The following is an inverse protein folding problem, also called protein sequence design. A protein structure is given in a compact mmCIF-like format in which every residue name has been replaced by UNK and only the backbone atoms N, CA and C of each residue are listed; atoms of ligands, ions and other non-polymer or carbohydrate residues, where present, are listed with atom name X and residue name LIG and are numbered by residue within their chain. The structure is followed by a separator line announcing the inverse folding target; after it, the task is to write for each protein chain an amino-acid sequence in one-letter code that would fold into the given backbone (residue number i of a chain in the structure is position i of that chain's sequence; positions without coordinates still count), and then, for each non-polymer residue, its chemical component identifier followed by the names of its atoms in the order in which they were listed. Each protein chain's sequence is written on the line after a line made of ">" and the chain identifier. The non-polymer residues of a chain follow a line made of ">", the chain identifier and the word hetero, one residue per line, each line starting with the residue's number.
data_IF_158922209755
#
_entry.id   IF_158922209755
#
_cell.length_a   1.000
_cell.length_b   1.000
_cell.length_c   1.000
_cell.angle_alpha   90.00
_cell.angle_beta   90.00
_cell.angle_gamma   90.00
#
_symmetry.space_group_name_H-M   'P 1'
#
loop_
_entity.id
_entity.type
_entity.pdbx_description
1 polymer ?
#
# COMPACT_ATOMS: atom_id res chain seq x y z
N UNK A 1 -9.09 14.67 6.87
CA UNK A 1 -9.24 13.57 5.27
C UNK A 1 -7.94 13.11 4.92
N UNK A 2 -7.16 13.58 4.47
CA UNK A 2 -5.74 13.39 3.34
C UNK A 2 -4.84 12.72 5.35
N UNK A 3 -4.16 13.40 5.95
CA UNK A 3 -3.74 13.33 7.06
C UNK A 3 -4.02 11.98 7.76
N UNK A 4 -5.05 10.85 7.93
CA UNK A 4 -5.83 9.84 8.36
C UNK A 4 -5.27 8.99 7.06
N UNK A 5 -5.63 9.27 6.05
CA UNK A 5 -5.56 8.48 4.58
C UNK A 5 -3.98 8.36 4.74
N UNK A 6 -3.37 9.26 4.86
CA UNK A 6 -1.67 9.11 4.78
C UNK A 6 -0.82 8.30 5.70
N UNK A 7 -1.65 8.51 7.52
CA UNK A 7 -1.36 7.79 8.53
C UNK A 7 -1.26 6.09 8.22
N UNK A 8 -3.12 5.65 7.59
CA UNK A 8 -3.26 4.49 6.92
C UNK A 8 -2.51 3.74 6.17
N UNK A 9 -1.75 4.62 5.09
CA UNK A 9 -0.78 4.56 4.06
C UNK A 9 0.35 3.91 4.38
N UNK A 10 0.64 4.47 5.68
CA UNK A 10 2.00 4.03 6.36
C UNK A 10 2.06 3.05 7.58
N UNK A 11 0.70 2.52 7.77
CA UNK A 11 0.58 1.78 8.52
C UNK A 11 0.61 0.15 7.50
N UNK A 12 0.15 0.15 6.46
CA UNK A 12 -0.21 -0.63 5.27
C UNK A 12 0.61 -1.21 5.09
N UNK A 13 1.80 0.09 5.05
CA UNK A 13 3.32 -0.55 4.09
C UNK A 13 3.96 -1.56 4.98
N UNK A 14 3.87 -1.45 6.62
CA UNK A 14 4.65 -2.89 7.51
C UNK A 14 3.67 -3.67 7.44
N UNK A 15 2.63 -4.24 6.81
CA UNK A 15 2.10 -5.67 6.88
C UNK A 15 3.25 -6.36 6.04
N UNK A 16 3.93 -6.09 5.32
CA UNK A 16 4.54 -7.23 4.53
C UNK A 16 5.88 -7.33 5.39
N UNK A 17 6.48 -6.39 6.97
CA UNK A 17 7.66 -6.62 7.79
C UNK A 17 6.60 -7.46 8.77
N UNK A 18 5.66 -7.09 9.13
CA UNK A 18 4.68 -8.15 10.12
C UNK A 18 4.82 -9.88 9.89
N UNK A 19 4.17 -10.02 8.38
CA UNK A 19 4.22 -10.97 7.97
C UNK A 19 5.78 -11.59 7.70
N UNK A 20 6.73 -11.14 7.36
CA UNK A 20 7.82 -11.51 7.72
C UNK A 20 8.11 -12.31 9.00
N UNK A 21 7.94 -11.43 10.27
CA UNK A 21 8.62 -11.85 11.23
C UNK A 21 8.12 -13.02 11.90
N UNK A 22 6.97 -12.95 11.93
CA UNK A 22 5.77 -14.11 12.05
C UNK A 22 5.93 -15.18 11.55
N UNK A 23 6.65 -15.02 10.37
CA UNK A 23 6.72 -16.57 9.19
C UNK A 23 8.22 -17.35 9.75
N UNK A 24 7.98 -18.36 9.80
CA UNK A 24 9.53 -19.14 10.11
C UNK A 24 10.50 -18.59 8.92
N UNK A 25 12.16 -18.94 8.96
CA UNK A 25 12.80 -18.82 8.44
C UNK A 25 12.37 -19.02 6.84
N UNK A 26 12.14 -20.54 6.81
CA UNK A 26 11.35 -21.03 5.56
C UNK A 26 10.15 -20.84 4.85
N UNK A 27 9.55 -19.93 5.29
CA UNK A 27 8.33 -19.31 4.91
C UNK A 27 8.32 -17.64 4.46
N UNK A 28 9.40 -17.42 5.06
CA UNK A 28 8.68 -15.97 5.28
C UNK A 28 8.94 -15.17 4.23
N UNK A 29 9.97 -15.48 2.44
CA UNK A 29 9.90 -15.23 1.54
C UNK A 29 8.46 -14.97 1.04
N UNK A 30 7.37 -16.50 0.94
CA UNK A 30 6.59 -17.00 0.63
C UNK A 30 4.92 -16.00 1.33
N UNK A 31 5.68 -15.93 2.77
CA UNK A 31 4.53 -14.94 3.33
C UNK A 31 4.55 -13.45 2.77
N UNK A 32 5.60 -12.58 2.37
CA UNK A 32 6.00 -11.54 1.75
C UNK A 32 5.04 -11.80 0.52
N UNK A 33 5.24 -12.86 -0.46
CA UNK A 33 4.47 -12.89 -1.71
C UNK A 33 3.26 -13.23 -1.45
N UNK A 34 2.58 -13.57 -0.59
CA UNK A 34 1.52 -13.29 -0.24
C UNK A 34 0.62 -12.04 0.19
N UNK A 35 0.63 -11.47 0.58
CA UNK A 35 0.91 -10.34 1.19
C UNK A 35 1.04 -9.28 0.23
N UNK A 36 1.91 -9.47 -1.01
CA UNK A 36 2.06 -8.29 -2.37
C UNK A 36 0.95 -9.32 -3.05
N UNK A 37 0.22 -10.54 -3.24
CA UNK A 37 -0.74 -10.90 -3.93
C UNK A 37 -2.35 -10.66 -3.73
N UNK A 38 -2.13 -10.15 -2.55
CA UNK A 38 -3.26 -9.34 -1.67
C UNK A 38 -3.56 -7.38 -2.97
N UNK A 39 -2.24 -6.80 -3.07
CA UNK A 39 -1.86 -5.99 -3.36
C UNK A 39 -2.33 -6.39 -5.17
N UNK A 40 -2.42 -7.29 -5.46
CA UNK A 40 -2.83 -7.37 -7.34
C UNK A 40 -4.79 -7.75 -7.43
N UNK A 41 -5.07 -8.10 -5.76
CA UNK A 41 -6.19 -8.42 -5.79
C UNK A 41 -6.87 -6.84 -5.59
N UNK A 42 -6.39 -6.17 -4.74
CA UNK A 42 -6.27 -4.87 -4.31
C UNK A 42 -6.82 -3.76 -5.73
N UNK A 43 -5.56 -4.10 -6.78
CA UNK A 43 -5.19 -3.62 -7.98
C UNK A 43 -6.59 -3.57 -8.86
N UNK A 44 -7.19 -4.63 -8.90
CA UNK A 44 -8.12 -4.81 -9.84
C UNK A 44 -9.23 -4.85 -9.24
N UNK A 45 -9.65 -5.02 -7.99
CA UNK A 45 -11.13 -4.99 -7.38
C UNK A 45 -11.39 -3.01 -7.16
N UNK A 46 -10.36 -2.67 -6.64
CA UNK A 46 -10.57 -1.28 -6.11
C UNK A 46 -10.72 -0.31 -6.72
N UNK A 47 -10.36 -0.12 -8.26
CA UNK A 47 -10.74 0.65 -9.11
C UNK A 47 -12.04 0.55 -9.89
N UNK A 48 -12.59 -0.87 -10.00
CA UNK A 48 -13.54 -1.34 -10.41
C UNK A 48 -14.66 -1.05 -9.08
N UNK A 49 -14.39 -1.14 -7.64
CA UNK A 49 -15.62 -0.62 -6.91
C UNK A 49 -15.67 0.84 -6.69
N UNK A 50 -14.86 1.70 -7.02
CA UNK A 50 -15.08 3.13 -7.12
C UNK A 50 -15.71 3.12 -8.30
N UNK A 51 -15.53 2.88 -9.19
CA UNK A 51 -16.19 3.33 -11.02
C UNK A 51 -17.83 2.62 -10.60
N UNK A 52 -18.07 1.29 -9.90
CA UNK A 52 -19.66 1.17 -9.52
C UNK A 52 -20.14 1.55 -8.62
N UNK A 53 -19.42 2.01 -7.67
CA UNK A 53 -19.86 3.19 -6.03
C UNK A 53 -20.21 4.38 -6.75
N UNK A 54 -19.74 5.19 -7.66
CA UNK A 54 -19.60 6.64 -8.16
C UNK A 54 -21.54 6.83 -8.32
N UNK A 55 -22.06 5.89 -8.97
CA UNK A 55 -23.59 6.06 -9.86
C UNK A 55 -24.57 5.70 -8.83
N UNK A 56 -24.02 5.13 -7.73
CA UNK A 56 -24.94 4.55 -6.50
C UNK A 56 -25.81 5.95 -5.62
N UNK A 57 -25.25 7.21 -5.94
CA UNK A 57 -26.09 8.63 -5.55
C UNK A 57 -26.12 9.38 -6.36
N UNK A 58 -27.60 9.26 -7.15
CA UNK A 58 -27.29 10.41 -8.23
C UNK A 58 -27.00 11.99 -7.71
N UNK A 59 -27.04 12.34 -6.67
CA UNK A 59 -27.14 13.66 -6.32
C UNK A 59 -25.41 14.03 -5.73
N UNK A 60 -24.43 12.79 -5.41
CA UNK A 60 -23.17 13.16 -4.44
C UNK A 60 -21.90 12.24 -5.06
N UNK A 61 -21.43 12.66 -6.15
CA UNK A 61 -20.83 12.23 -6.49
C UNK A 61 -19.39 11.33 -5.73
N UNK A 62 -19.02 10.27 -5.73
CA UNK A 62 -18.49 9.63 -4.85
C UNK A 62 -18.81 9.31 -3.66
N UNK A 63 -19.86 9.46 -2.91
CA UNK A 63 -20.29 8.86 -1.71
C UNK A 63 -20.51 7.14 -1.80
N UNK A 64 -21.03 6.77 -2.68
CA UNK A 64 -20.93 5.29 -3.11
C UNK A 64 -19.91 4.65 -2.54
N UNK A 65 -18.55 5.18 -3.36
CA UNK A 65 -17.03 4.76 -3.48
C UNK A 65 -16.57 4.90 -2.14
N UNK A 66 -16.69 6.36 -1.33
CA UNK A 66 -16.59 6.14 -0.10
C UNK A 66 -17.33 5.01 0.88
N UNK A 67 -18.27 4.95 0.99
CA UNK A 67 -18.93 4.28 1.43
C UNK A 67 -18.52 2.62 1.94
N UNK A 68 -18.25 2.25 0.04
CA UNK A 68 -17.74 0.51 -0.33
C UNK A 68 -16.29 0.95 0.85
N UNK A 69 -15.43 1.63 0.70
CA UNK A 69 -13.68 1.94 0.62
C UNK A 69 -14.20 2.02 2.56
N UNK A 70 -14.73 2.46 3.13
CA UNK A 70 -15.78 2.56 4.71
C UNK A 70 -15.95 1.35 5.62
N UNK A 71 -16.84 0.45 4.30
CA UNK A 71 -17.16 -1.03 4.84
C UNK A 71 -15.95 -1.89 4.61
N UNK A 72 -15.24 -1.98 3.46
CA UNK A 72 -14.08 -2.89 3.50
C UNK A 72 -13.11 -2.44 4.36
N UNK A 73 -12.74 -1.11 5.00
CA UNK A 73 -11.65 -0.79 6.06
C UNK A 73 -12.40 -1.58 7.69
N UNK A 74 -13.31 -1.34 7.88
CA UNK A 74 -14.13 -1.73 9.00
C UNK A 74 -14.49 -3.37 9.06
N UNK A 75 -14.45 -4.12 7.59
CA UNK A 75 -14.05 -5.52 7.53
C UNK A 75 -12.76 -5.84 7.80
N UNK A 76 -11.63 -5.03 7.69
CA UNK A 76 -10.61 -5.40 7.91
C UNK A 76 -9.94 -5.16 9.32
N UNK A 77 -10.42 -4.29 10.16
CA UNK A 77 -10.11 -3.82 11.40
C UNK A 77 -10.79 -4.85 12.11
N UNK A 78 -12.13 -5.58 11.75
CA UNK A 78 -12.78 -7.11 12.15
C UNK A 78 -11.81 -7.76 11.97
N UNK A 79 -11.12 -8.49 10.98
CA UNK A 79 -9.93 -9.61 10.31
C UNK A 79 -9.04 -9.01 11.57
N UNK A 80 -8.26 -7.99 11.68
CA UNK A 80 -7.03 -7.94 12.27
C UNK A 80 -7.36 -7.71 13.74
N UNK A 81 -8.53 -7.20 14.60
CA UNK A 81 -8.95 -7.32 15.80
C UNK A 81 -8.95 -9.03 16.28
N UNK A 82 -9.28 -9.70 15.47
CA UNK A 82 -8.48 -11.10 15.50
C UNK A 82 -7.55 -11.77 15.58
N UNK A 83 -6.61 -11.30 15.21
CA UNK A 83 -5.28 -11.05 14.82
C UNK A 83 -4.68 -11.47 16.00
N UNK A 84 -4.63 -12.69 17.09
CA UNK A 84 -3.32 -13.01 17.67
C UNK A 84 -2.22 -13.08 17.37
N UNK A 85 -1.43 -11.87 17.33
CA UNK A 85 0.49 -12.29 17.12
C UNK A 85 0.72 -12.80 18.53
N UNK A 86 0.87 -13.64 18.23
CA UNK A 86 1.82 -14.31 18.88
C UNK A 86 2.43 -13.25 19.87
N UNK A 87 3.01 -13.28 20.97
CA UNK A 87 4.57 -12.30 21.10
C UNK A 87 5.90 -13.64 20.70
N UNK A 88 6.08 -13.00 19.84
CA UNK A 88 7.43 -13.97 19.53
C UNK A 88 8.78 -13.54 20.68
N UNK A 89 8.22 -14.81 21.43
CA UNK A 89 9.32 -14.67 22.54
C UNK A 89 10.50 -13.64 22.52
N UNK A 90 10.18 -12.53 23.72
CA UNK A 90 11.19 -11.86 24.27
C UNK A 90 12.59 -12.52 23.91
N UNK A 91 13.37 -12.49 22.80
CA UNK A 91 14.98 -12.69 21.81
C UNK A 91 15.32 -11.52 23.41
N UNK A 92 15.73 -11.52 24.75
CA UNK A 92 16.33 -10.85 25.47
C UNK A 92 17.88 -10.58 24.73
N UNK A 93 17.55 -9.32 23.54
CA UNK A 93 18.26 -8.90 23.36
C UNK A 93 19.10 -7.89 24.60
N UNK A 94 19.98 -8.35 24.07
CA UNK A 94 21.25 -7.81 25.70
C UNK A 94 20.87 -6.04 24.72
N UNK A 95 20.39 -5.12 25.36
CA UNK A 95 20.08 -4.06 24.73
C UNK A 95 21.43 -3.16 24.80
N UNK A 96 22.40 -3.72 24.32
CA UNK A 96 23.56 -2.88 24.35
C UNK A 96 22.90 -1.53 23.18
N UNK A 97 23.21 -0.14 24.01
CA UNK A 97 22.38 0.89 23.54
C UNK A 97 22.72 1.01 22.21
N UNK A 98 21.56 1.25 21.43
CA UNK A 98 21.42 1.34 19.97
C UNK A 98 22.26 2.05 19.33
N UNK A 99 22.57 2.75 18.78
CA UNK A 99 23.38 3.52 17.56
C UNK A 99 22.54 4.91 17.59
N UNK A 100 23.08 5.98 18.01
CA UNK A 100 22.54 6.88 18.49
C UNK A 100 21.77 7.52 16.38
N UNK A 101 20.60 7.83 16.73
CA UNK A 101 19.86 8.23 15.36
C UNK A 101 20.49 9.06 14.74
N UNK A 102 21.78 10.03 14.55
CA UNK A 102 22.57 10.71 14.31
C UNK A 102 23.31 10.26 13.02
N UNK A 103 24.06 9.08 14.38
CA UNK A 103 24.96 8.29 13.08
C UNK A 103 24.40 7.55 12.09
N UNK A 104 22.93 6.80 12.11
CA UNK A 104 22.27 6.53 10.87
C UNK A 104 21.75 7.32 10.11
N UNK A 105 21.32 8.54 10.55
CA UNK A 105 20.88 9.17 9.39
C UNK A 105 21.75 9.58 8.38
N UNK A 106 23.51 9.99 9.63
CA UNK A 106 24.31 10.83 8.41
C UNK A 106 25.33 9.50 7.48
N UNK A 107 24.67 8.17 7.21
CA UNK A 107 25.47 7.17 6.96
C UNK A 107 25.46 7.53 5.66
N UNK A 108 26.30 7.46 4.17
CA UNK A 108 26.29 7.44 2.64
C UNK A 108 25.14 6.64 2.47
N UNK A 109 25.24 5.23 2.71
CA UNK A 109 24.46 4.28 2.36
C UNK A 109 23.19 4.67 2.57
N UNK A 110 22.67 4.97 3.47
CA UNK A 110 20.94 5.23 4.04
C UNK A 110 20.94 6.59 3.26
N UNK A 111 21.59 7.54 3.28
CA UNK A 111 21.30 8.85 2.34
C UNK A 111 21.02 8.41 0.87
N UNK A 112 21.79 7.65 0.59
CA UNK A 112 21.91 7.10 -0.94
C UNK A 112 20.15 6.45 -1.27
N UNK A 113 19.81 5.39 0.24
CA UNK A 113 18.71 4.79 0.14
C UNK A 113 17.66 5.33 -0.13
N UNK A 114 17.68 6.59 0.96
CA UNK A 114 16.43 7.93 1.31
C UNK A 114 16.35 8.58 0.17
N UNK A 115 17.29 8.61 -0.79
CA UNK A 115 16.88 9.72 -2.32
C UNK A 115 16.76 9.18 -3.43
N UNK A 116 16.89 7.60 -3.33
CA UNK A 116 16.27 6.82 -4.48
C UNK A 116 14.61 6.35 -4.23
N UNK A 117 14.89 6.26 -2.11
CA UNK A 117 13.20 6.14 -2.25
C UNK A 117 12.24 7.26 -2.00
N UNK A 118 12.59 8.45 -2.07
CA UNK A 118 11.90 10.03 -2.09
C UNK A 118 11.57 10.05 -3.53
N UNK A 119 12.62 9.81 -4.47
CA UNK A 119 12.71 10.15 -5.72
C UNK A 119 11.76 9.24 -6.51
N UNK A 120 11.85 7.75 -5.98
CA UNK A 120 10.88 6.73 -6.76
C UNK A 120 9.58 6.81 -6.71
N UNK A 121 9.05 7.35 -4.83
CA UNK A 121 8.08 7.07 -4.45
C UNK A 121 7.96 8.46 -5.04
N UNK A 122 8.12 9.81 -5.14
CA UNK A 122 7.68 11.16 -5.98
C UNK A 122 7.30 10.72 -7.13
N UNK A 123 8.23 10.28 -8.31
CA UNK A 123 7.56 9.62 -9.39
C UNK A 123 6.81 9.22 -9.56
N UNK A 124 6.39 7.80 -9.03
CA UNK A 124 5.18 6.61 -9.02
C UNK A 124 4.17 8.06 -8.31
N UNK A 125 3.76 8.52 -7.35
CA UNK A 125 3.05 9.42 -6.69
C UNK A 125 2.43 10.51 -7.91
N UNK A 126 3.90 10.97 -8.70
CA UNK A 126 3.08 12.11 -9.44
C UNK A 126 2.63 11.50 -10.55
N UNK A 127 2.93 10.43 -11.30
CA UNK A 127 2.35 9.39 -12.67
C UNK A 127 0.91 9.07 -12.22
N UNK A 128 0.62 8.81 -10.92
CA UNK A 128 -0.52 8.33 -10.72
C UNK A 128 -1.69 9.02 -10.04
N UNK A 129 -1.32 10.65 -10.27
CA UNK A 129 -1.52 11.36 -9.96
C UNK A 129 -2.04 12.33 -10.94
N UNK A 130 -0.83 12.95 -11.94
CA UNK A 130 -1.13 13.18 -13.27
C UNK A 130 -1.93 12.79 -14.15
N UNK A 131 -1.52 11.54 -14.46
CA UNK A 131 -2.28 10.43 -15.28
C UNK A 131 -4.00 10.83 -15.42
N UNK A 132 -4.58 10.84 -14.31
CA UNK A 132 -5.94 10.37 -13.91
C UNK A 132 -6.51 12.12 -14.62
N UNK A 133 -6.31 12.96 -14.03
CA UNK A 133 -6.02 14.66 -13.97
C UNK A 133 -6.27 14.97 -15.94
N UNK A 134 -4.60 14.90 -16.50
CA UNK A 134 -4.57 14.38 -17.68
C UNK A 134 -5.65 14.12 -18.52
N UNK A 135 -5.91 12.56 -18.48
CA UNK A 135 -6.63 11.85 -19.04
C UNK A 135 -8.52 13.04 -18.75
N UNK A 136 -8.69 13.14 -17.54
CA UNK A 136 -10.19 13.61 -17.56
C UNK A 136 -10.44 14.98 -18.34
N UNK A 137 -8.73 16.29 -18.30
CA UNK A 137 -8.75 17.14 -18.76
C UNK A 137 -8.88 16.51 -20.34
N UNK A 138 -8.33 15.51 -21.70
CA UNK A 138 -8.57 14.88 -22.48
C UNK A 138 -9.81 14.75 -22.80
N UNK A 139 -11.06 14.40 -22.27
CA UNK A 139 -12.41 14.10 -21.98
C UNK A 139 -12.52 12.57 -22.38
N UNK A 140 -11.55 11.83 -21.85
CA UNK A 140 -11.55 10.58 -21.20
C UNK A 140 -12.80 9.73 -20.43
N UNK A 141 -13.08 8.85 -20.64
CA UNK A 141 -14.18 8.55 -20.21
C UNK A 141 -13.73 8.59 -18.83
N UNK A 142 -14.62 7.53 -17.61
CA UNK A 142 -13.72 6.92 -16.33
C UNK A 142 -13.70 5.56 -16.29
N UNK A 143 -13.96 5.33 -16.96
CA UNK A 143 -13.71 3.52 -17.50
C UNK A 143 -12.21 3.58 -17.74
N UNK A 144 -11.77 4.32 -18.85
CA UNK A 144 -10.51 4.15 -19.39
C UNK A 144 -9.85 4.65 -18.69
N UNK A 145 -9.90 5.68 -17.72
CA UNK A 145 -9.04 6.18 -17.14
C UNK A 145 -8.89 5.09 -15.71
N UNK A 146 -9.76 4.42 -15.18
CA UNK A 146 -9.71 3.31 -14.05
C UNK A 146 -8.59 2.05 -14.46
N UNK A 147 -8.96 1.71 -16.09
CA UNK A 147 -8.11 0.78 -16.72
C UNK A 147 -6.90 1.27 -17.11
N UNK A 148 -6.34 2.30 -17.13
CA UNK A 148 -5.10 3.03 -17.23
C UNK A 148 -3.55 2.63 -15.66
N UNK A 149 -5.07 3.12 -14.72
CA UNK A 149 -4.48 3.18 -13.28
C UNK A 149 -4.26 1.62 -12.98
N UNK A 150 -5.24 0.70 -13.48
CA UNK A 150 -5.58 -0.29 -13.19
C UNK A 150 -3.88 -1.28 -13.67
N UNK A 151 -3.56 -1.30 -15.11
CA UNK A 151 -2.96 -1.62 -15.58
C UNK A 151 -1.26 -1.20 -15.17
N UNK A 152 -1.25 -0.03 -14.76
CA UNK A 152 -0.22 1.03 -14.33
C UNK A 152 0.26 -0.10 -12.92
N UNK A 153 -0.70 -0.01 -11.76
CA UNK A 153 -0.42 -0.86 -10.50
C UNK A 153 -0.12 -2.64 -10.67
N UNK A 154 -0.62 -3.25 -11.68
CA UNK A 154 -0.89 -4.46 -11.89
C UNK A 154 0.91 -4.31 -12.45
N UNK A 155 1.62 -3.60 -13.33
CA UNK A 155 2.68 -3.54 -13.89
C UNK A 155 3.62 -3.17 -12.77
N UNK A 156 3.45 -2.62 -11.40
CA UNK A 156 4.34 -2.32 -10.13
C UNK A 156 4.38 -3.70 -9.26
N UNK A 157 3.51 -4.17 -9.35
CA UNK A 157 2.95 -5.63 -8.64
C UNK A 157 3.56 -6.77 -9.43
N UNK A 158 3.01 -7.22 -10.50
CA UNK A 158 3.24 -8.33 -10.83
C UNK A 158 4.99 -8.41 -11.12
N UNK A 159 5.75 -7.81 -11.37
CA UNK A 159 7.60 -8.15 -11.93
C UNK A 159 7.89 -8.70 -10.11
N UNK A 160 7.40 -8.29 -9.27
CA UNK A 160 8.18 -8.62 -7.78
C UNK A 160 7.57 -10.00 -7.27
N UNK A 161 6.63 -10.86 -8.09
CA UNK A 161 6.53 -12.27 -8.09
C UNK A 161 7.98 -13.05 -8.67
N UNK A 162 8.38 -12.26 -9.57
CA UNK A 162 9.74 -13.09 -10.83
C UNK A 162 10.80 -12.65 -10.08
N UNK A 163 10.52 -11.33 -8.97
CA UNK A 163 12.41 -10.96 -8.84
C UNK A 163 12.28 -10.76 -7.45
N UNK A 164 11.66 -11.20 -6.57
CA UNK A 164 11.61 -11.80 -4.95
C UNK A 164 12.04 -12.82 -4.80
#
# INVERSE_FOLDING_TARGET
>A
GTLCVGAYQSFAQFYRFAASEVANDAFRSRAISWVMAGGIVAALIGPTLARFGGPLFQHLEYIGSFLIISIISLVAMGILSNLHIADTVEQKSNFTAGRPWQQIVFQPTYLVALFGAITGYGIMILGMTATPIAMRHSHHELGSITTVIQLHVLGMFLPSFFTG
#
